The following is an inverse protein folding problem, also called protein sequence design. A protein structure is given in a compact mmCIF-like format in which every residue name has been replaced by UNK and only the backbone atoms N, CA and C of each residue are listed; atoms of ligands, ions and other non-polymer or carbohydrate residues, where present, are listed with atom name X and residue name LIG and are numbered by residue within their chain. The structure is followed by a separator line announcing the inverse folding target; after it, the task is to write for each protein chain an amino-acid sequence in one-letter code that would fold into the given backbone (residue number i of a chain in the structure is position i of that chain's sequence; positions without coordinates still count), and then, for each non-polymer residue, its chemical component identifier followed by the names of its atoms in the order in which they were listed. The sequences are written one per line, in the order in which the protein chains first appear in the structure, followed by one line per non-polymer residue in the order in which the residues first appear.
data_IF_162539074385
#
_entry.id   IF_162539074385
#
_cell.length_a   1.000
_cell.length_b   1.000
_cell.length_c   1.000
_cell.angle_alpha   90.00
_cell.angle_beta   90.00
_cell.angle_gamma   90.00
#
_symmetry.space_group_name_H-M   'P 1'
#
loop_
_entity.id
_entity.type
_entity.pdbx_description
1 polymer ?
#
# COMPACT_ATOMS: atom_id res chain seq x y z
N UNK A 1 3.19 -12.64 -8.85
CA UNK A 1 1.73 -12.84 -7.58
C UNK A 1 2.37 -11.48 -6.61
N UNK A 2 1.53 -10.93 -6.25
CA UNK A 2 1.89 -9.73 -5.29
C UNK A 2 1.28 -10.83 -3.95
N UNK A 3 1.36 -10.21 -2.79
CA UNK A 3 0.94 -10.87 -1.87
C UNK A 3 1.36 -9.38 -0.67
N UNK A 4 0.81 -8.92 0.33
CA UNK A 4 0.72 -8.57 1.23
C UNK A 4 -0.42 -8.49 2.22
N UNK A 5 -0.22 -9.09 3.93
CA UNK A 5 -0.69 -9.22 5.07
C UNK A 5 0.08 -8.47 5.77
N UNK A 6 -1.11 -7.97 6.65
CA UNK A 6 -1.51 -6.43 7.50
C UNK A 6 0.08 -5.55 7.44
N UNK A 7 -0.50 -4.87 6.61
CA UNK A 7 0.79 -3.85 6.01
C UNK A 7 0.18 -2.29 6.61
N UNK A 8 1.68 -2.15 7.79
CA UNK A 8 1.43 -0.84 8.58
C UNK A 8 2.03 -0.30 8.01
N UNK A 9 1.96 1.12 7.82
CA UNK A 9 3.10 2.04 7.53
C UNK A 9 2.79 3.95 8.13
N UNK A 10 3.78 4.01 8.71
CA UNK A 10 3.79 5.23 9.54
C UNK A 10 4.98 6.33 8.87
N UNK A 11 4.56 7.45 8.61
CA UNK A 11 5.13 8.53 8.25
C UNK A 11 5.06 9.43 9.19
N UNK A 12 6.24 9.93 9.60
CA UNK A 12 6.46 10.92 10.55
C UNK A 12 5.96 10.81 11.51
N UNK A 13 5.98 9.49 12.22
CA UNK A 13 4.81 9.06 13.84
C UNK A 13 3.59 8.55 13.43
N UNK A 14 3.17 9.13 12.01
CA UNK A 14 1.61 9.44 11.83
C UNK A 14 1.36 7.96 11.05
N UNK A 15 0.31 6.92 11.66
CA UNK A 15 -0.30 5.88 10.68
C UNK A 15 -0.91 6.01 9.71
N UNK A 16 -0.65 5.95 8.48
CA UNK A 16 -0.95 5.80 7.00
C UNK A 16 -1.58 4.41 6.35
N UNK A 17 -1.16 3.60 6.46
CA UNK A 17 -1.62 2.54 6.36
C UNK A 17 -1.91 1.73 7.82
N UNK A 18 -3.33 0.90 7.70
CA UNK A 18 -3.75 0.39 9.38
C UNK A 18 -3.90 -0.89 8.59
N UNK A 19 -3.05 -1.65 8.43
CA UNK A 19 -2.78 -3.82 8.33
C UNK A 19 -4.17 -3.58 6.96
N UNK A 20 -3.31 -3.18 5.82
CA UNK A 20 -3.71 -3.47 4.59
C UNK A 20 -3.56 -5.14 4.08
N UNK A 21 -4.46 -5.96 3.64
CA UNK A 21 -4.16 -7.45 2.80
C UNK A 21 -4.28 -6.86 1.45
N UNK A 22 -3.49 -7.19 0.56
CA UNK A 22 -4.03 -7.17 -1.14
C UNK A 22 -2.89 -8.59 -1.63
N UNK A 23 -3.81 -8.92 -2.03
CA UNK A 23 -3.64 -10.13 -3.38
C UNK A 23 -3.70 -9.92 -4.63
N UNK A 24 -2.61 -9.82 -5.45
CA UNK A 24 -2.83 -9.58 -7.29
C UNK A 24 -1.83 -10.82 -7.18
N UNK A 25 -2.59 -11.60 -8.31
CA UNK A 25 -2.51 -13.25 -9.04
C UNK A 25 -1.97 -12.07 -9.66
N UNK A 26 -0.96 -13.32 -10.71
CA UNK A 26 -0.30 -13.07 -12.23
C UNK A 26 -1.13 -12.57 -12.83
N UNK A 27 -0.46 -11.88 -13.96
CA UNK A 27 -1.30 -11.51 -15.20
C UNK A 27 -3.13 -10.74 -15.05
N UNK A 28 -3.02 -9.86 -13.42
CA UNK A 28 -3.70 -8.90 -13.18
C UNK A 28 -3.81 -8.00 -12.92
N UNK A 29 -4.57 -6.68 -13.47
CA UNK A 29 -3.89 -5.21 -13.26
C UNK A 29 -5.15 -4.88 -12.41
N UNK A 30 -4.63 -4.21 -11.08
CA UNK A 30 -5.19 -3.68 -10.65
C UNK A 30 -5.09 -2.24 -10.52
N UNK A 31 -6.16 -1.68 -10.45
CA UNK A 31 -6.26 0.04 -10.35
C UNK A 31 -6.34 0.77 -8.46
N UNK A 32 -5.80 1.55 -7.91
CA UNK A 32 -5.63 1.68 -6.81
C UNK A 32 -6.70 3.10 -6.61
N UNK A 33 -7.78 3.29 -6.32
CA UNK A 33 -8.55 4.52 -6.04
C UNK A 33 -8.81 4.47 -4.73
N UNK A 34 -8.76 6.30 -4.72
CA UNK A 34 -9.48 6.92 -3.61
C UNK A 34 -9.27 8.19 -3.31
N UNK A 35 -9.82 8.86 -2.41
CA UNK A 35 -9.40 10.39 -1.98
C UNK A 35 -8.09 10.64 -1.73
N UNK A 36 -7.68 12.02 -2.02
CA UNK A 36 -6.67 12.90 -2.03
C UNK A 36 -6.11 12.28 -0.09
N UNK A 37 -5.16 12.39 0.26
CA UNK A 37 -4.91 11.50 1.52
C UNK A 37 -4.86 10.09 1.93
N UNK A 38 -5.74 9.76 1.16
CA UNK A 38 -5.87 8.10 1.55
C UNK A 38 -5.17 7.13 1.97
N UNK A 39 -3.52 7.48 1.53
CA UNK A 39 -2.46 6.42 1.34
C UNK A 39 -1.53 5.84 0.28
N UNK A 40 -2.69 6.27 -0.90
CA UNK A 40 -2.03 5.28 -1.97
C UNK A 40 -0.82 5.26 -2.29
N UNK A 41 -0.21 6.51 -2.38
CA UNK A 41 0.96 6.77 -2.58
C UNK A 41 2.26 6.14 -1.75
N UNK A 42 1.51 6.01 -0.84
CA UNK A 42 2.31 5.68 0.68
C UNK A 42 2.29 3.88 0.08
N UNK A 43 1.24 3.14 0.08
CA UNK A 43 1.32 1.92 -0.38
C UNK A 43 1.75 1.27 -1.48
N UNK A 44 1.81 2.18 -2.58
CA UNK A 44 2.68 2.00 -3.46
C UNK A 44 4.08 2.03 -3.22
N UNK A 45 4.19 3.15 -2.48
CA UNK A 45 5.76 3.21 -2.17
C UNK A 45 6.09 1.96 -0.84
N UNK A 46 5.38 1.46 -0.77
CA UNK A 46 5.78 0.28 0.46
C UNK A 46 6.22 -0.78 -0.51
N UNK A 47 4.96 -1.01 -1.26
CA UNK A 47 5.32 -2.16 -2.46
C UNK A 47 6.59 -2.33 -3.07
N UNK A 48 6.90 -1.21 -3.64
CA UNK A 48 7.79 -0.30 -4.71
C UNK A 48 9.34 -0.32 -3.57
N UNK A 49 9.35 -0.62 -2.46
CA UNK A 49 10.46 -0.42 -1.68
C UNK A 49 11.34 1.33 -1.46
N UNK A 50 10.25 2.17 -2.23
CA UNK A 50 10.52 3.38 -2.04
C UNK A 50 10.06 4.57 -0.52
N UNK A 51 10.29 3.25 0.58
CA UNK A 51 9.72 3.50 1.42
C UNK A 51 10.88 4.12 2.60
N UNK A 52 11.34 5.93 2.69
CA UNK A 52 11.81 5.97 3.73
C UNK A 52 11.65 6.26 5.14
#
# INVERSE_FOLDING_TARGET
MLKIEDLHVAVGGKPILKGIDLHIKAGENHVLFGPNGSGKSTLLGAVMGFSK
#
